data_IF_834961414924
#
_entry.id   IF_834961414924
#
_cell.length_a   1.000
_cell.length_b   1.000
_cell.length_c   1.000
_cell.angle_alpha   90.00
_cell.angle_beta   90.00
_cell.angle_gamma   90.00
#
_symmetry.space_group_name_H-M   'P 1'
#
loop_
_entity.id
_entity.type
_entity.pdbx_description
1 polymer ?
#
# COMPACT_ATOMS: atom_id res chain seq x y z
N UNK A 1 -22.74 -14.80 -17.56
CA UNK A 1 -22.67 -13.72 -16.79
C UNK A 1 -22.50 -12.61 -16.66
N UNK A 2 -22.77 -11.31 -17.10
CA UNK A 2 -21.56 -10.46 -16.68
C UNK A 2 -21.49 -10.09 -15.24
N UNK A 3 -20.49 -10.00 -14.49
CA UNK A 3 -20.12 -9.43 -13.22
C UNK A 3 -19.82 -8.16 -13.71
N UNK A 4 -21.19 -7.76 -12.52
CA UNK A 4 -21.01 -5.99 -12.38
C UNK A 4 -20.06 -5.35 -11.77
N UNK A 5 -19.46 -4.37 -12.27
CA UNK A 5 -17.76 -3.57 -11.94
C UNK A 5 -18.55 -2.92 -10.25
N UNK A 6 -18.00 -3.38 -9.27
CA UNK A 6 -18.54 -2.50 -8.34
C UNK A 6 -18.19 -1.26 -8.20
N UNK A 7 -19.34 -0.03 -8.35
CA UNK A 7 -18.90 1.29 -8.10
C UNK A 7 -18.68 1.25 -6.83
N UNK A 8 -17.97 2.69 -6.81
CA UNK A 8 -17.64 3.21 -5.42
C UNK A 8 -19.01 3.89 -4.64
N UNK A 9 -18.88 3.74 -3.72
CA UNK A 9 -20.64 4.34 -2.82
C UNK A 9 -20.08 5.92 -2.88
N UNK A 10 -21.25 6.67 -2.73
CA UNK A 10 -20.98 7.80 -3.05
C UNK A 10 -21.03 8.86 -1.56
N UNK A 11 -20.95 8.15 -0.54
CA UNK A 11 -20.28 8.47 0.71
C UNK A 11 -19.07 7.65 1.58
N UNK A 12 -18.84 7.25 0.09
CA UNK A 12 -17.17 6.39 0.60
C UNK A 12 -15.92 7.33 0.39
N UNK A 13 -15.10 7.31 1.72
CA UNK A 13 -13.98 8.60 1.57
C UNK A 13 -12.76 7.48 2.13
N UNK A 14 -11.79 8.06 1.45
CA UNK A 14 -10.40 7.46 2.38
C UNK A 14 -10.40 7.99 3.35
N UNK A 15 -10.91 7.39 4.68
CA UNK A 15 -10.64 7.98 6.13
C UNK A 15 -10.16 6.80 6.66
N UNK A 16 -9.89 7.39 8.18
CA UNK A 16 -8.60 6.31 9.36
C UNK A 16 -10.28 5.02 9.52
N UNK A 17 -9.68 3.79 10.31
CA UNK A 17 -10.04 2.54 10.82
C UNK A 17 -9.77 3.53 11.93
N UNK A 18 -10.24 4.65 13.04
CA UNK A 18 -9.51 5.08 14.11
C UNK A 18 -8.96 5.89 14.66
N UNK A 19 -8.28 7.46 14.34
CA UNK A 19 -7.29 8.08 15.12
C UNK A 19 -7.45 7.73 16.10
N UNK A 20 -6.18 7.62 16.95
CA UNK A 20 -5.79 7.64 18.18
C UNK A 20 -4.90 8.58 18.69
N UNK A 21 -4.61 9.98 17.71
CA UNK A 21 -4.02 10.79 18.04
C UNK A 21 -4.23 12.16 17.31
N UNK A 22 -3.81 13.78 16.89
CA UNK A 22 -4.19 14.68 15.98
C UNK A 22 -3.14 14.37 15.05
N UNK A 23 -1.87 13.94 15.55
CA UNK A 23 -0.65 13.90 14.29
C UNK A 23 -1.03 12.31 13.13
N UNK A 24 -1.57 11.37 13.30
CA UNK A 24 -2.21 10.47 13.05
C UNK A 24 -3.33 11.59 12.00
N UNK A 25 -4.42 11.96 12.52
CA UNK A 25 -4.77 12.81 11.71
C UNK A 25 -4.80 13.65 10.48
N UNK A 26 -4.00 14.52 11.22
CA UNK A 26 -3.05 15.39 10.33
C UNK A 26 -2.29 14.81 9.10
N UNK A 27 -1.63 13.79 9.09
CA UNK A 27 -0.94 12.70 8.40
C UNK A 27 -1.72 11.91 7.64
N UNK A 28 -3.48 11.53 7.46
CA UNK A 28 -3.76 10.77 6.89
C UNK A 28 -4.55 12.07 5.98
N UNK A 29 -5.02 13.17 6.65
CA UNK A 29 -5.28 14.05 6.08
C UNK A 29 -4.99 15.06 5.07
N UNK A 30 -3.48 14.76 5.10
CA UNK A 30 -2.10 15.23 3.94
C UNK A 30 -2.34 14.34 2.85
N UNK A 31 -2.63 13.10 3.20
CA UNK A 31 -2.40 11.72 2.00
C UNK A 31 -4.26 12.27 1.24
N UNK A 32 -5.01 11.98 1.68
CA UNK A 32 -6.67 11.98 1.52
C UNK A 32 -6.83 12.58 -0.01
N UNK A 33 -6.38 13.97 -0.17
CA UNK A 33 -6.96 14.24 -1.60
C UNK A 33 -6.11 14.04 -2.62
N UNK A 34 -4.98 13.17 -2.78
CA UNK A 34 -4.03 12.24 -3.66
C UNK A 34 -4.96 11.16 -3.91
N UNK A 35 -5.25 10.41 -2.95
CA UNK A 35 -5.84 9.23 -3.06
C UNK A 35 -6.99 9.34 -3.36
N UNK A 36 -7.95 10.04 -3.24
CA UNK A 36 -9.47 10.65 -3.10
C UNK A 36 -9.48 11.30 -5.10
N UNK A 37 -7.99 11.83 -5.45
CA UNK A 37 -8.38 12.04 -7.15
C UNK A 37 -7.89 10.98 -7.36
N UNK A 38 -7.04 9.95 -7.21
CA UNK A 38 -6.63 8.59 -7.42
C UNK A 38 -7.74 7.76 -8.22
N UNK A 39 -8.83 7.67 -6.64
CA UNK A 39 -10.11 7.17 -6.61
C UNK A 39 -11.36 7.59 -7.81
N UNK A 40 -11.16 8.71 -7.70
CA UNK A 40 -11.99 9.53 -8.93
C UNK A 40 -11.55 8.93 -10.49
N UNK A 41 -10.65 9.02 -10.60
CA UNK A 41 -9.57 8.64 -12.08
C UNK A 41 -10.69 7.18 -12.59
N UNK A 42 -10.22 6.25 -11.25
CA UNK A 42 -10.88 4.80 -11.48
C UNK A 42 -12.80 5.01 -11.59
N UNK A 43 -13.43 5.59 -11.08
CA UNK A 43 -14.61 5.62 -11.23
C UNK A 43 -15.08 6.63 -12.41
N UNK A 44 -14.30 7.19 -12.90
CA UNK A 44 -13.99 7.78 -14.09
C UNK A 44 -13.81 6.86 -15.70
N UNK A 45 -13.33 5.79 -15.14
CA UNK A 45 -12.40 5.25 -16.28
C UNK A 45 -13.67 3.69 -16.28
N UNK A 46 -14.53 3.43 -15.30
CA UNK A 46 -14.93 2.34 -14.75
C UNK A 46 -14.18 1.11 -14.55
N UNK A 47 -12.99 1.74 -14.02
CA UNK A 47 -12.45 0.40 -13.62
C UNK A 47 -12.44 -0.46 -11.65
N UNK A 48 -12.39 -1.22 -12.06
CA UNK A 48 -13.40 -1.89 -11.00
C UNK A 48 -11.81 -2.32 -10.24
N UNK A 49 -10.53 -1.60 -9.93
CA UNK A 49 -9.24 -2.18 -8.90
C UNK A 49 -9.19 -1.13 -7.95
N UNK A 50 -10.60 0.31 -8.54
CA UNK A 50 -10.43 0.97 -7.00
C UNK A 50 -10.71 0.63 -5.68
N UNK A 51 -11.07 -0.42 -5.26
CA UNK A 51 -10.69 -1.12 -3.68
C UNK A 51 -9.27 -1.75 -3.38
N UNK A 52 -9.04 -2.19 -4.58
CA UNK A 52 -7.10 -2.30 -4.52
C UNK A 52 -6.29 -1.33 -4.27
N UNK A 53 -6.27 -0.33 -5.53
CA UNK A 53 -5.68 0.98 -5.12
C UNK A 53 -6.39 1.73 -4.14
N UNK A 54 -7.39 1.49 -3.18
CA UNK A 54 -7.31 2.46 -1.99
C UNK A 54 -6.77 1.98 -0.72
N UNK A 55 -7.21 0.21 -1.16
CA UNK A 55 -6.25 -0.65 0.49
C UNK A 55 -5.00 -0.56 0.39
N UNK A 56 -4.06 -0.45 -0.94
CA UNK A 56 -3.12 -0.24 -1.20
C UNK A 56 -2.57 1.11 -0.82
N UNK A 57 -3.43 1.91 -0.97
CA UNK A 57 -2.59 3.42 -0.26
C UNK A 57 -2.85 3.49 1.48
N UNK A 58 -3.98 2.80 1.84
CA UNK A 58 -4.72 2.73 3.38
C UNK A 58 -3.17 2.34 3.71
N UNK A 59 -2.61 0.78 3.30
CA UNK A 59 -1.66 0.08 4.02
C UNK A 59 -0.05 1.31 4.03
N UNK A 60 0.00 1.86 2.76
CA UNK A 60 1.39 2.53 2.55
C UNK A 60 0.88 3.87 3.80
N UNK A 61 -0.58 4.63 4.18
CA UNK A 61 -0.20 5.51 4.87
C UNK A 61 -0.31 4.91 6.39
N UNK A 62 -0.99 3.52 6.59
CA UNK A 62 -1.11 3.31 7.96
C UNK A 62 0.34 2.61 8.35
N UNK A 63 0.69 1.86 7.86
CA UNK A 63 2.18 1.70 7.72
C UNK A 63 3.31 2.55 8.97
N UNK A 64 3.46 3.60 8.44
CA UNK A 64 4.22 4.45 8.60
C UNK A 64 3.74 4.96 10.21
N UNK A 65 2.64 5.18 10.42
CA UNK A 65 1.58 4.96 11.83
C UNK A 65 2.19 4.68 13.11
N UNK A 66 2.16 3.04 12.44
CA UNK A 66 2.56 2.12 13.32
C UNK A 66 3.85 1.78 13.87
N UNK A 67 4.56 1.89 12.69
CA UNK A 67 6.06 2.14 12.71
C UNK A 67 6.80 3.01 13.74
N UNK A 68 5.86 4.19 13.78
CA UNK A 68 6.65 5.46 14.15
C UNK A 68 5.76 5.84 15.80
N UNK A 69 5.23 4.33 16.01
CA UNK A 69 4.33 4.80 17.22
C UNK A 69 3.37 6.00 17.41
N UNK A 70 2.74 6.48 16.61
CA UNK A 70 1.75 7.97 16.30
C UNK A 70 2.40 8.71 16.04
N UNK A 71 3.97 8.78 15.46
CA UNK A 71 4.33 9.89 14.81
C UNK A 71 5.16 9.65 13.57
N UNK A 72 4.08 9.61 12.43
CA UNK A 72 4.35 9.12 11.21
C UNK A 72 5.25 10.04 10.38
N UNK A 73 6.33 9.47 9.59
CA UNK A 73 7.37 9.87 9.06
C UNK A 73 7.78 8.76 7.93
N UNK A 74 7.58 9.58 6.31
CA UNK A 74 8.34 9.24 5.84
C UNK A 74 9.86 8.20 5.79
N UNK A 75 10.45 9.38 6.34
CA UNK A 75 11.66 8.92 7.18
C UNK A 75 11.93 7.23 7.87
N UNK A 76 11.20 6.97 8.03
CA UNK A 76 10.28 5.24 9.08
C UNK A 76 10.34 4.78 7.87
N UNK A 77 9.88 4.82 7.04
CA UNK A 77 9.59 4.17 5.73
C UNK A 77 11.16 3.29 5.19
N UNK A 78 10.15 1.47 5.14
CA UNK A 78 11.39 1.00 5.12
C UNK A 78 11.22 -0.24 3.78
N UNK A 79 11.10 -0.54 2.26
CA UNK A 79 10.45 -1.53 1.88
C UNK A 79 10.10 -2.69 2.15
N UNK A 80 11.83 -3.62 2.58
CA UNK A 80 11.64 -4.67 2.91
C UNK A 80 10.83 -4.62 3.95
N UNK A 81 10.83 -4.48 5.01
CA UNK A 81 9.94 -4.34 6.33
C UNK A 81 8.71 -3.97 6.36
N UNK A 82 7.88 -3.35 5.51
CA UNK A 82 6.70 -2.89 5.21
C UNK A 82 6.01 -4.09 4.29
N UNK A 83 7.09 -4.70 2.88
CA UNK A 83 6.30 -5.37 2.16
C UNK A 83 6.23 -6.69 2.74
N UNK A 84 7.30 -7.15 3.81
CA UNK A 84 7.51 -8.57 4.29
C UNK A 84 7.08 -8.91 5.52
N UNK A 85 6.93 -7.67 6.35
CA UNK A 85 6.74 -7.67 7.89
C UNK A 85 5.24 -7.39 8.13
N UNK A 86 5.12 -5.72 7.95
CA UNK A 86 3.68 -5.08 8.38
C UNK A 86 2.89 -5.30 7.92
N UNK A 87 2.78 -5.54 6.06
CA UNK A 87 1.79 -6.40 5.49
C UNK A 87 1.29 -7.44 5.92
N UNK A 88 2.29 -8.28 6.26
CA UNK A 88 2.28 -9.95 6.87
C UNK A 88 0.84 -9.95 7.81
N UNK A 89 1.49 -8.79 8.78
CA UNK A 89 0.92 -8.85 10.20
C UNK A 89 -0.45 -8.33 9.97
N UNK A 90 -0.80 -7.73 8.89
CA UNK A 90 -1.97 -7.17 8.70
C UNK A 90 -3.41 -7.78 7.79
N UNK A 91 -2.37 -9.20 7.32
CA UNK A 91 -3.49 -10.43 6.78
C UNK A 91 -4.32 -9.77 5.51
N UNK A 92 -4.36 -8.67 4.92
CA UNK A 92 -5.21 -7.61 4.04
C UNK A 92 -4.61 -7.82 2.57
N UNK A 93 -3.25 -8.37 2.51
CA UNK A 93 -2.72 -8.46 1.02
C UNK A 93 -3.90 -9.55 -0.05
N UNK A 94 -4.37 -9.19 -0.90
CA UNK A 94 -5.12 -10.08 -1.80
C UNK A 94 -6.26 -9.85 -1.37
N UNK A 95 -6.82 -9.24 -0.43
CA UNK A 95 -8.93 -9.20 0.22
C UNK A 95 -9.28 -8.23 -1.45
N UNK A 96 -8.68 -7.41 -1.93
CA UNK A 96 -9.61 -6.54 -2.67
C UNK A 96 -8.79 -6.35 -4.06
N UNK A 97 -8.64 -7.72 -4.35
CA UNK A 97 -8.00 -8.23 -6.13
C UNK A 97 -6.67 -9.07 -6.15
N UNK A 98 -6.23 -9.67 -7.14
CA UNK A 98 -5.07 -10.50 -7.08
C UNK A 98 -3.71 -9.85 -6.31
N UNK A 99 -2.92 -10.66 -5.46
CA UNK A 99 -1.14 -9.92 -5.16
C UNK A 99 -0.80 -9.42 -6.18
N UNK A 100 -0.80 -9.56 -7.57
CA UNK A 100 -0.02 -9.12 -8.66
C UNK A 100 -0.77 -7.73 -8.28
N UNK A 101 -2.13 -7.41 -8.65
CA UNK A 101 -2.96 -6.39 -9.07
C UNK A 101 -2.55 -5.16 -7.36
N UNK A 102 -2.78 -5.45 -6.37
CA UNK A 102 -2.16 -5.28 -5.30
C UNK A 102 -1.09 -4.62 -4.94
N UNK A 103 0.04 -5.30 -5.55
CA UNK A 103 1.75 -5.27 -5.62
C UNK A 103 1.63 -3.72 -6.77
N UNK A 104 1.09 -3.52 -7.57
CA UNK A 104 0.66 -2.78 -9.04
C UNK A 104 0.20 -1.53 -8.42
N UNK A 105 -0.89 -1.55 -7.23
CA UNK A 105 -1.04 -0.34 -6.88
C UNK A 105 -0.80 0.45 -5.69
N UNK A 106 0.15 -0.46 -4.94
CA UNK A 106 1.33 -0.05 -4.01
C UNK A 106 1.99 0.81 -4.44
N UNK A 107 2.96 0.48 -5.43
CA UNK A 107 3.78 0.87 -6.28
C UNK A 107 3.03 2.50 -6.65
N UNK A 108 2.05 2.32 -7.26
CA UNK A 108 1.09 3.50 -7.95
C UNK A 108 1.10 4.42 -7.46
N UNK A 109 0.37 4.25 -5.87
CA UNK A 109 0.71 5.19 -4.44
C UNK A 109 1.71 5.72 -4.42
N UNK A 110 2.76 5.04 -4.28
CA UNK A 110 3.72 5.81 -4.01
C UNK A 110 4.21 6.62 -4.81
N UNK A 111 3.98 6.23 -6.09
CA UNK A 111 4.02 7.47 -7.45
C UNK A 111 3.28 8.62 -7.24
N UNK A 112 2.29 8.56 -7.39
CA UNK A 112 1.03 9.31 -6.49
C UNK A 112 1.31 10.45 -5.81
N UNK A 113 2.37 9.95 -4.46
CA UNK A 113 2.73 10.86 -3.34
C UNK A 113 3.98 11.43 -3.54
N UNK A 114 4.83 11.08 -4.67
CA UNK A 114 5.95 11.29 -4.95
C UNK A 114 5.23 12.63 -5.94
N UNK A 115 4.70 12.18 -7.11
CA UNK A 115 4.41 13.37 -8.03
C UNK A 115 3.46 14.86 -7.13
N UNK A 116 3.17 14.27 -6.01
CA UNK A 116 2.10 15.47 -5.13
C UNK A 116 3.17 15.98 -4.05
N UNK A 117 4.56 15.67 -4.35
CA UNK A 117 5.49 15.86 -2.90
C UNK A 117 5.06 15.63 -1.69
N UNK A 118 4.57 14.64 -1.53
CA UNK A 118 4.28 14.10 -0.24
C UNK A 118 5.16 13.22 0.67
N UNK A 119 5.79 12.81 -0.87
CA UNK A 119 7.31 12.10 -0.34
C UNK A 119 8.42 12.14 -1.34
N UNK A 120 10.00 12.46 -1.06
CA UNK A 120 10.90 12.93 -1.92
C UNK A 120 10.75 12.58 -3.18
N UNK A 121 10.96 12.76 -4.20
CA UNK A 121 11.06 12.43 -5.19
C UNK A 121 11.79 11.34 -5.87
N UNK A 122 12.94 11.93 -5.55
CA UNK A 122 14.10 10.63 -5.28
C UNK A 122 14.47 9.82 -4.29
N UNK A 123 14.47 9.80 -3.23
CA UNK A 123 13.55 8.88 -2.35
C UNK A 123 12.65 7.75 -2.38
N UNK A 124 11.56 8.01 -3.03
CA UNK A 124 10.41 7.39 -3.95
C UNK A 124 11.11 6.72 -4.98
N UNK A 125 12.16 7.00 -5.96
CA UNK A 125 11.96 6.80 -6.56
C UNK A 125 13.48 5.64 -6.58
N UNK A 126 13.53 5.44 -5.44
CA UNK A 126 14.98 4.28 -4.86
C UNK A 126 13.99 3.17 -4.43
N UNK A 127 12.90 3.33 -3.56
CA UNK A 127 12.33 2.50 -3.37
C UNK A 127 11.14 2.30 -4.14
N UNK A 128 10.62 2.79 -5.32
CA UNK A 128 10.33 1.80 -6.51
C UNK A 128 11.22 0.86 -6.90
N UNK A 129 12.36 1.48 -7.26
CA UNK A 129 13.30 0.62 -7.50
C UNK A 129 13.22 -0.82 -7.10
N UNK A 130 13.39 -0.89 -5.45
CA UNK A 130 13.58 -1.75 -4.66
C UNK A 130 12.25 -2.91 -4.87
N UNK A 131 11.25 -2.20 -4.32
CA UNK A 131 9.96 -2.54 -4.30
C UNK A 131 9.59 -3.46 -5.93
N UNK A 132 10.26 -2.81 -7.27
CA UNK A 132 10.42 -3.31 -8.25
C UNK A 132 11.05 -4.93 -8.36
N UNK A 133 12.13 -4.65 -7.69
CA UNK A 133 13.08 -6.18 -7.71
C UNK A 133 12.27 -6.65 -6.47
N UNK A 134 11.52 -6.71 -5.47
CA UNK A 134 10.99 -7.46 -4.73
C UNK A 134 9.84 -8.34 -5.07
N UNK A 135 9.26 -7.81 -6.54
CA UNK A 135 7.67 -7.98 -6.95
C UNK A 135 7.65 -9.63 -7.48
N UNK A 136 8.58 -10.47 -7.92
CA UNK A 136 8.75 -12.10 -7.76
C UNK A 136 8.33 -12.32 -6.20
N UNK A 137 9.58 -12.20 -5.47
CA UNK A 137 9.44 -12.62 -3.99
C UNK A 137 7.94 -12.17 -3.41
N UNK A 138 7.40 -10.93 -3.36
CA UNK A 138 5.97 -10.69 -2.94
C UNK A 138 5.09 -11.56 -3.65
N UNK A 139 5.29 -11.61 -4.36
CA UNK A 139 3.88 -12.52 -5.30
C UNK A 139 3.96 -14.04 -4.90
N UNK A 140 5.35 -14.52 -4.72
CA UNK A 140 5.44 -15.91 -3.98
C UNK A 140 5.18 -15.58 -2.63
N UNK A 141 5.27 -15.06 -1.73
CA UNK A 141 5.76 -14.77 -0.65
C UNK A 141 3.66 -14.87 0.17
N UNK A 142 3.08 -14.37 -0.64
CA UNK A 142 1.62 -14.28 -0.32
C UNK A 142 0.48 -15.00 -1.24
N UNK A 143 1.22 -16.03 -1.90
CA UNK A 143 0.47 -17.23 -2.75
C UNK A 143 0.78 -18.05 -1.77
N UNK A 144 -1.00 -18.60 -1.88
CA UNK A 144 -1.58 -19.75 -1.15
C UNK A 144 -0.83 -21.18 -1.00
N UNK A 145 0.00 -21.16 -2.24
CA UNK A 145 0.72 -22.73 -2.19
C UNK A 145 1.76 -22.51 -2.02
N UNK A 146 2.44 -21.25 -1.75
CA UNK A 146 3.76 -21.40 -0.95
C UNK A 146 3.96 -21.94 0.49
N UNK A 147 4.81 -22.38 1.00
CA UNK A 147 5.24 -22.89 2.31
C UNK A 147 4.74 -21.82 2.94
N UNK A 148 4.70 -22.23 4.33
CA UNK A 148 5.16 -20.73 5.50
C UNK A 148 6.68 -21.00 5.65
N UNK A 149 7.14 -22.45 5.20
CA UNK A 149 9.36 -21.78 5.59
C UNK A 149 9.48 -21.10 4.13
N UNK A 150 8.95 -21.42 3.37
CA UNK A 150 9.60 -20.38 2.13
C UNK A 150 9.78 -19.06 2.14
N UNK A 151 8.22 -18.88 2.62
CA UNK A 151 7.98 -17.25 2.99
C UNK A 151 8.92 -16.77 4.08
N UNK A 152 9.17 -17.65 4.93
CA UNK A 152 10.03 -17.14 6.06
C UNK A 152 11.17 -17.05 5.58
N UNK A 153 11.81 -17.85 4.47
CA UNK A 153 12.76 -17.47 3.65
C UNK A 153 13.55 -16.27 2.86
N UNK A 154 12.19 -16.20 2.46
CA UNK A 154 11.78 -14.80 1.67
C UNK A 154 12.12 -13.73 2.33
N UNK A 155 11.53 -13.57 3.66
CA UNK A 155 10.95 -12.48 4.19
C UNK A 155 12.87 -12.28 5.10
N UNK A 156 13.22 -13.38 5.37
CA UNK A 156 15.21 -13.44 5.67
C UNK A 156 16.07 -12.93 4.51
N UNK A 157 15.66 -13.24 3.53
CA UNK A 157 16.45 -12.52 2.53
C UNK A 157 16.66 -11.35 2.43
N UNK A 158 15.48 -10.31 2.37
CA UNK A 158 14.99 -8.75 2.16
C UNK A 158 15.79 -8.33 3.47
N UNK A 159 15.49 -9.15 4.84
CA UNK A 159 15.96 -8.41 6.17
C UNK A 159 17.42 -8.09 6.47
N UNK A 160 18.50 -9.11 5.77
CA UNK A 160 19.66 -8.97 5.51
C UNK A 160 20.04 -7.99 4.63
N UNK A 161 19.40 -7.38 3.64
CA UNK A 161 19.54 -6.49 2.59
C UNK A 161 19.70 -5.17 2.74
N UNK A 162 18.34 -4.72 3.53
CA UNK A 162 18.21 -3.70 4.38
C UNK A 162 19.56 -3.32 5.20
#
# INVERSE_FOLDING_TARGET
>A
MEQSIPTRPKDWSFGPLHFYNPKERDWYARHTPTVERWLTEFEEAGDPWWQSAEHAASCLVSSTVFVTQGRPSWDAFNVPDFLFSELWEGGTVGFFGSVPIFFDQLMEALRRFAADGLVDAAVAADWLTEMKSAREDFIRCYDDETSELAATEISRRWRRAA
#
